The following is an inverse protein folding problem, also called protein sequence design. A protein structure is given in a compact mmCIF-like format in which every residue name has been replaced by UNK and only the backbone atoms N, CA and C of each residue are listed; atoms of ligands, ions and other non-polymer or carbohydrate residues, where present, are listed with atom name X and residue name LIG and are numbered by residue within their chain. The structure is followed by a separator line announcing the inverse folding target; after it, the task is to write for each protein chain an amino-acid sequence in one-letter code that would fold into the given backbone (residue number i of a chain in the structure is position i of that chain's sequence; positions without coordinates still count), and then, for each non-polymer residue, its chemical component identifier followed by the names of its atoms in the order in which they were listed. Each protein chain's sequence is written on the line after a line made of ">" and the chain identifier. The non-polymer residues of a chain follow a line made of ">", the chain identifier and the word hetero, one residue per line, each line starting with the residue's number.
data_IF_396725058048
#
_entry.id   IF_396725058048
#
_cell.length_a   1.000
_cell.length_b   1.000
_cell.length_c   1.000
_cell.angle_alpha   90.00
_cell.angle_beta   90.00
_cell.angle_gamma   90.00
#
_symmetry.space_group_name_H-M   'P 1'
#
loop_
_entity.id
_entity.type
_entity.pdbx_description
1 polymer ?
#
# COMPACT_ATOMS: atom_id res chain seq x y z
N UNK A 1 -3.43 -23.24 -22.44
CA UNK A 1 -4.27 -22.74 -21.11
C UNK A 1 -4.25 -21.20 -20.94
N UNK A 2 -5.72 -21.04 -20.75
CA UNK A 2 -5.79 -19.16 -21.12
C UNK A 2 -4.46 -18.20 -19.58
N UNK A 3 -3.96 -17.20 -20.56
CA UNK A 3 -3.49 -16.74 -19.43
C UNK A 3 -3.91 -16.58 -17.92
N UNK A 4 -2.85 -16.78 -17.02
CA UNK A 4 -3.23 -16.54 -15.76
C UNK A 4 -2.92 -14.96 -15.59
N UNK A 5 -3.35 -13.91 -14.61
CA UNK A 5 -2.90 -12.85 -14.79
C UNK A 5 -2.50 -12.63 -13.11
N UNK A 6 -1.46 -11.83 -13.28
CA UNK A 6 -0.68 -11.53 -11.55
C UNK A 6 -1.97 -10.92 -10.75
N UNK A 7 -3.43 -10.34 -10.87
CA UNK A 7 -3.72 -9.95 -9.97
C UNK A 7 -5.08 -10.35 -10.19
N UNK A 8 -6.30 -11.09 -9.87
CA UNK A 8 -8.13 -10.33 -10.71
C UNK A 8 -8.75 -10.22 -9.43
N UNK A 9 -9.63 -9.11 -9.45
CA UNK A 9 -10.39 -8.66 -8.35
C UNK A 9 -11.27 -9.41 -8.35
N UNK A 10 -12.17 -10.07 -7.26
CA UNK A 10 -13.53 -10.93 -6.78
C UNK A 10 -14.69 -10.00 -6.79
N UNK A 11 -15.74 -10.27 -8.46
CA UNK A 11 -16.42 -9.16 -7.84
C UNK A 11 -17.90 -9.46 -8.19
N UNK A 12 -18.19 -10.63 -7.61
CA UNK A 12 -19.39 -11.43 -7.17
C UNK A 12 -20.33 -11.48 -6.07
N UNK A 13 -20.24 -10.08 -5.63
CA UNK A 13 -20.98 -9.72 -4.23
C UNK A 13 -21.77 -8.94 -4.56
N UNK A 14 -22.53 -7.60 -4.41
CA UNK A 14 -23.18 -6.66 -4.25
C UNK A 14 -22.64 -5.53 -5.00
N UNK A 15 -21.98 -5.64 -5.74
CA UNK A 15 -20.91 -4.45 -6.57
C UNK A 15 -22.15 -3.82 -8.00
N UNK A 16 -22.33 -5.10 -8.58
CA UNK A 16 -23.15 -4.27 -9.57
C UNK A 16 -24.58 -4.13 -8.60
N UNK A 17 -25.29 -4.57 -7.95
CA UNK A 17 -26.58 -4.07 -7.03
C UNK A 17 -26.59 -2.81 -6.85
N UNK A 18 -25.31 -2.19 -6.04
CA UNK A 18 -25.01 -0.85 -5.71
C UNK A 18 -24.80 0.03 -7.01
N UNK A 19 -24.13 -0.26 -8.20
CA UNK A 19 -23.73 0.63 -9.22
C UNK A 19 -25.15 1.17 -10.13
N UNK A 20 -26.39 -0.20 -10.17
CA UNK A 20 -27.34 0.09 -10.60
C UNK A 20 -28.22 1.28 -9.80
N UNK A 21 -27.75 0.87 -8.50
CA UNK A 21 -29.07 1.15 -7.60
C UNK A 21 -28.03 3.20 -7.67
N UNK A 22 -26.79 3.19 -7.75
CA UNK A 22 -26.36 4.77 -8.45
C UNK A 22 -27.21 4.96 -9.70
N UNK A 23 -27.36 4.24 -10.26
CA UNK A 23 -27.65 4.98 -11.90
C UNK A 23 -29.26 5.09 -11.56
N UNK A 24 -30.01 4.38 -10.98
CA UNK A 24 -31.16 4.81 -10.89
C UNK A 24 -31.89 5.93 -10.38
N UNK A 25 -30.72 6.04 -9.45
CA UNK A 25 -31.44 7.27 -8.42
C UNK A 25 -30.43 8.60 -8.90
N UNK A 26 -30.07 8.55 -10.17
CA UNK A 26 -28.87 9.27 -10.35
C UNK A 26 -27.62 10.03 -9.76
N UNK A 27 -27.56 9.46 -8.26
CA UNK A 27 -26.41 9.71 -7.31
C UNK A 27 -25.28 8.62 -8.10
N UNK A 28 -24.40 9.72 -8.99
CA UNK A 28 -23.08 8.88 -9.66
C UNK A 28 -22.28 9.73 -8.89
N UNK A 29 -22.02 10.77 -8.81
CA UNK A 29 -20.69 11.99 -8.42
C UNK A 29 -20.24 11.84 -6.62
N UNK A 30 -19.86 12.95 -6.38
CA UNK A 30 -18.90 13.05 -4.74
C UNK A 30 -19.96 13.63 -3.95
N UNK A 31 -21.28 13.78 -4.30
CA UNK A 31 -22.47 13.84 -2.96
C UNK A 31 -23.15 12.65 -2.90
N UNK A 32 -22.89 11.78 -3.54
CA UNK A 32 -24.20 10.38 -3.20
C UNK A 32 -23.94 9.95 -1.59
N UNK A 33 -24.74 8.92 -1.16
CA UNK A 33 -24.98 7.98 0.01
C UNK A 33 -24.24 7.27 0.26
N UNK A 34 -23.63 6.92 -0.48
CA UNK A 34 -22.77 6.02 -0.33
C UNK A 34 -21.12 6.34 -0.36
N UNK A 35 -20.75 7.31 -0.44
CA UNK A 35 -19.76 8.14 -0.16
C UNK A 35 -19.38 8.35 1.37
N UNK A 36 -20.71 8.92 1.66
CA UNK A 36 -20.86 8.89 3.10
C UNK A 36 -21.00 7.51 4.13
N UNK A 37 -21.42 6.44 3.89
CA UNK A 37 -21.35 5.06 4.33
C UNK A 37 -19.97 4.54 3.88
N UNK A 38 -19.23 4.69 2.99
CA UNK A 38 -17.56 4.09 3.04
C UNK A 38 -17.13 4.78 3.63
N UNK A 39 -17.23 6.15 3.65
CA UNK A 39 -15.68 6.29 4.53
C UNK A 39 -16.05 5.84 5.96
N UNK A 40 -17.70 6.02 6.45
CA UNK A 40 -17.81 5.65 7.62
C UNK A 40 -17.39 4.54 8.30
N UNK A 41 -17.47 3.21 7.25
CA UNK A 41 -17.23 2.23 7.01
C UNK A 41 -15.83 1.45 7.38
N UNK A 42 -15.10 2.28 6.37
CA UNK A 42 -13.75 2.44 6.09
C UNK A 42 -13.16 2.72 7.57
N UNK A 43 -13.65 3.83 8.02
CA UNK A 43 -12.79 4.29 9.66
C UNK A 43 -13.16 3.45 10.58
N UNK A 44 -14.84 2.95 10.89
CA UNK A 44 -14.81 1.64 11.65
C UNK A 44 -14.08 0.91 11.65
N UNK A 45 -13.75 0.06 10.51
CA UNK A 45 -12.93 -1.41 10.04
C UNK A 45 -11.49 -0.53 10.53
N UNK A 46 -10.97 0.62 10.15
CA UNK A 46 -9.59 0.84 11.01
C UNK A 46 -9.58 1.47 11.99
N UNK A 47 -10.49 1.21 12.74
CA UNK A 47 -10.92 1.39 14.56
C UNK A 47 -10.47 3.23 14.64
N UNK A 48 -10.86 4.22 13.61
CA UNK A 48 -10.57 5.48 13.26
C UNK A 48 -11.94 5.77 13.51
N UNK A 49 -12.01 7.25 14.02
CA UNK A 49 -13.04 8.05 14.10
C UNK A 49 -13.74 8.54 12.69
N UNK A 50 -12.55 9.54 11.87
CA UNK A 50 -12.84 9.75 10.65
C UNK A 50 -12.79 9.56 9.82
N UNK A 51 -13.08 9.30 8.07
CA UNK A 51 -13.07 8.51 6.93
C UNK A 51 -12.99 9.44 6.07
N UNK A 52 -12.22 10.02 5.22
CA UNK A 52 -12.24 10.59 4.13
C UNK A 52 -11.59 10.52 2.40
N UNK A 53 -13.18 9.99 1.84
CA UNK A 53 -12.48 9.16 0.72
C UNK A 53 -11.99 10.24 -0.56
N UNK A 54 -10.99 9.96 -0.80
CA UNK A 54 -10.34 10.65 -2.32
C UNK A 54 -10.14 9.64 -3.29
N UNK A 55 -9.55 10.68 -4.65
CA UNK A 55 -9.53 9.59 -5.68
C UNK A 55 -8.66 8.48 -6.05
N UNK A 56 -7.86 8.76 -5.16
CA UNK A 56 -6.63 7.42 -5.23
C UNK A 56 -5.85 7.14 -4.05
N UNK A 57 -5.10 6.26 -3.92
CA UNK A 57 -4.17 5.92 -2.64
C UNK A 57 -2.92 6.97 -2.77
N UNK A 58 -2.42 7.77 -4.39
CA UNK A 58 -1.44 8.80 -4.11
C UNK A 58 -1.91 10.00 -3.42
N UNK A 59 -3.44 10.03 -4.33
CA UNK A 59 -4.41 11.54 -3.41
C UNK A 59 -4.46 11.44 -1.78
N UNK A 60 -4.56 10.00 -1.37
CA UNK A 60 -4.57 9.97 0.07
C UNK A 60 -3.16 10.72 0.81
N UNK A 61 -1.76 9.87 -0.15
CA UNK A 61 -0.65 10.56 1.05
C UNK A 61 -0.25 12.36 0.69
N UNK A 62 -0.70 12.56 -0.63
CA UNK A 62 -0.70 14.07 -0.88
C UNK A 62 -1.47 14.81 -0.06
N UNK A 63 -2.58 14.70 0.27
CA UNK A 63 -3.76 14.88 1.47
C UNK A 63 -2.89 14.86 2.96
N UNK A 64 -2.50 13.83 3.01
CA UNK A 64 -2.06 12.89 4.56
C UNK A 64 -0.94 14.32 4.86
N UNK A 65 -0.02 14.30 3.78
CA UNK A 65 1.40 15.15 4.11
C UNK A 65 0.90 16.61 3.99
N UNK A 66 -0.05 17.28 3.32
CA UNK A 66 -0.49 18.36 3.42
C UNK A 66 -1.01 18.98 4.21
N UNK A 67 -2.05 18.10 4.82
CA UNK A 67 -3.09 18.16 6.52
C UNK A 67 -2.01 18.04 7.38
N UNK A 68 -0.60 17.59 7.86
CA UNK A 68 0.04 17.72 8.66
C UNK A 68 1.03 19.15 8.85
N UNK A 69 0.51 19.67 7.85
CA UNK A 69 1.54 20.80 7.93
C UNK A 69 2.59 20.46 7.34
N UNK A 70 3.23 19.76 6.52
CA UNK A 70 4.99 19.73 6.01
C UNK A 70 4.86 20.40 4.90
N UNK A 71 6.06 21.19 5.33
CA UNK A 71 6.27 21.91 3.80
C UNK A 71 7.66 21.86 3.25
N UNK A 72 8.04 22.86 2.31
CA UNK A 72 9.27 22.94 1.89
C UNK A 72 10.34 22.94 3.28
N UNK A 73 11.46 22.32 2.44
CA UNK A 73 12.47 22.65 3.83
C UNK A 73 12.51 21.22 4.99
N UNK A 74 11.15 20.78 5.28
CA UNK A 74 11.08 19.51 6.23
C UNK A 74 11.54 18.31 5.72
N UNK A 75 11.62 17.63 6.89
CA UNK A 75 12.26 16.17 6.60
C UNK A 75 11.31 15.26 6.82
N UNK A 76 11.19 14.60 6.28
CA UNK A 76 9.98 13.07 6.10
C UNK A 76 10.90 11.76 6.55
N UNK A 77 11.37 11.16 7.00
CA UNK A 77 11.62 9.37 7.06
C UNK A 77 11.23 8.66 6.59
N UNK A 78 11.24 7.92 5.58
CA UNK A 78 10.41 6.86 4.97
C UNK A 78 11.52 5.53 4.41
N UNK A 79 11.06 4.60 4.09
CA UNK A 79 11.68 3.43 3.74
C UNK A 79 12.05 4.29 1.74
N UNK A 80 13.43 3.43 1.58
CA UNK A 80 13.94 3.30 0.36
C UNK A 80 12.94 2.61 -0.45
N UNK A 81 12.49 1.33 0.23
CA UNK A 81 12.19 0.40 -0.55
C UNK A 81 10.32 0.00 -0.57
N UNK A 82 9.56 1.49 -1.19
CA UNK A 82 8.13 1.48 -1.22
C UNK A 82 7.43 1.64 -2.77
N UNK A 83 6.15 2.08 -2.96
CA UNK A 83 5.60 2.94 -3.68
C UNK A 83 6.19 4.60 -4.12
N UNK A 84 6.63 4.89 -5.54
CA UNK A 84 7.14 6.42 -5.45
C UNK A 84 6.33 7.04 -5.09
N UNK A 85 4.65 7.08 -4.93
CA UNK A 85 3.83 7.87 -4.58
C UNK A 85 4.27 8.66 -2.98
N UNK A 86 4.98 7.55 -2.10
CA UNK A 86 5.04 7.91 -0.73
C UNK A 86 6.47 9.27 -1.22
N UNK A 87 7.09 9.40 -1.55
CA UNK A 87 8.18 10.00 -2.05
C UNK A 87 7.34 11.32 -2.72
N UNK A 88 6.77 11.32 -3.44
CA UNK A 88 6.12 11.99 -3.91
C UNK A 88 4.90 12.97 -3.49
N UNK A 89 4.68 12.52 -2.20
CA UNK A 89 3.67 12.89 -1.79
C UNK A 89 4.64 13.85 -1.05
N UNK A 90 5.55 13.96 -0.37
CA UNK A 90 6.54 14.50 0.49
C UNK A 90 7.66 15.36 -0.19
N UNK A 91 7.63 15.07 -1.99
CA UNK A 91 8.21 16.01 -2.62
C UNK A 91 7.64 17.16 -3.62
N UNK A 92 6.09 16.67 -3.51
CA UNK A 92 5.25 17.55 -3.89
C UNK A 92 5.53 18.82 -3.33
N UNK A 93 5.77 18.92 -1.79
CA UNK A 93 5.26 20.01 -0.97
C UNK A 93 6.58 20.86 -0.58
N UNK A 94 7.38 20.43 -1.27
CA UNK A 94 9.18 20.79 -1.15
C UNK A 94 10.08 20.27 0.03
N UNK A 95 8.71 19.30 0.59
CA UNK A 95 10.09 18.63 1.61
C UNK A 95 10.52 17.21 1.32
N UNK A 96 11.94 17.25 1.87
CA UNK A 96 12.42 16.08 1.80
C UNK A 96 12.65 14.73 1.97
N UNK A 97 12.62 13.74 1.68
CA UNK A 97 12.38 12.16 2.25
C UNK A 97 13.52 12.10 2.44
N UNK A 98 13.60 11.58 4.05
CA UNK A 98 14.60 10.82 4.29
C UNK A 98 14.68 9.78 4.27
N UNK A 99 15.62 8.62 3.98
CA UNK A 99 15.56 7.43 3.43
C UNK A 99 15.95 6.69 4.49
N UNK A 100 15.35 5.16 4.89
CA UNK A 100 16.07 4.02 5.35
C UNK A 100 16.45 2.73 4.74
N UNK A 101 17.30 1.95 5.28
CA UNK A 101 17.14 0.72 4.47
C UNK A 101 16.11 -0.27 4.63
N UNK A 102 16.42 -1.55 3.98
CA UNK A 102 15.03 -2.28 4.50
C UNK A 102 15.37 -3.45 4.93
N UNK A 103 14.11 -4.03 6.62
CA UNK A 103 15.04 -5.46 7.17
C UNK A 103 14.80 -6.45 5.99
N UNK A 104 15.81 -7.33 5.95
CA UNK A 104 15.83 -8.89 5.28
C UNK A 104 14.78 -9.65 4.90
N UNK A 105 14.33 -9.58 6.37
CA UNK A 105 13.63 -11.07 6.77
C UNK A 105 11.88 -10.27 6.62
N UNK A 106 11.64 -9.02 7.00
CA UNK A 106 10.01 -8.42 6.76
C UNK A 106 9.73 -7.79 5.20
N UNK A 107 11.13 -7.73 4.63
CA UNK A 107 10.98 -6.68 3.29
C UNK A 107 10.70 -5.22 3.47
N UNK A 108 10.24 -5.09 4.77
CA UNK A 108 9.71 -3.44 5.67
C UNK A 108 10.75 -2.90 6.03
N UNK A 109 10.65 -1.59 5.92
CA UNK A 109 11.70 -0.55 6.52
C UNK A 109 12.41 -1.01 7.65
N UNK A 110 14.26 -0.68 7.66
CA UNK A 110 14.55 -1.01 8.84
C UNK A 110 14.34 0.05 10.25
N UNK A 111 13.54 -0.41 11.20
CA UNK A 111 13.00 0.27 12.68
C UNK A 111 14.13 0.98 12.94
N UNK A 112 15.71 0.21 13.13
CA UNK A 112 16.83 0.35 13.84
C UNK A 112 17.88 1.71 13.45
N UNK A 113 17.13 2.13 12.32
CA UNK A 113 17.93 3.13 11.01
C UNK A 113 17.29 4.53 11.52
N UNK A 114 15.72 3.99 11.89
CA UNK A 114 15.00 5.66 12.03
C UNK A 114 16.02 6.80 13.06
N UNK A 115 16.50 5.93 14.22
CA UNK A 115 16.79 7.47 15.49
C UNK A 115 18.06 8.06 14.52
N UNK A 116 18.86 7.18 13.96
CA UNK A 116 20.02 7.92 13.36
C UNK A 116 20.08 8.82 12.30
N UNK A 117 18.57 8.98 11.96
CA UNK A 117 18.86 9.91 10.71
C UNK A 117 17.80 10.91 11.20
N UNK A 118 17.04 11.65 12.78
CA UNK A 118 15.97 12.58 12.82
C UNK A 118 17.48 13.62 13.12
N UNK A 119 16.72 14.84 12.77
CA UNK A 119 17.51 15.97 12.72
C UNK A 119 16.47 17.33 13.15
N UNK A 120 16.81 18.24 13.53
CA UNK A 120 16.30 19.04 13.65
C UNK A 120 14.68 19.38 12.36
N UNK A 121 14.91 19.42 11.50
CA UNK A 121 14.16 19.50 10.06
C UNK A 121 13.36 18.38 10.14
N UNK A 122 13.72 17.40 10.88
CA UNK A 122 12.58 16.01 11.00
C UNK A 122 11.09 16.59 11.40
N UNK A 123 10.08 16.31 10.57
CA UNK A 123 8.49 16.83 11.07
C UNK A 123 7.88 14.96 10.94
N UNK A 124 7.91 14.70 10.47
CA UNK A 124 6.91 13.09 10.49
C UNK A 124 8.14 11.93 10.28
N UNK A 125 7.65 10.71 10.59
CA UNK A 125 8.39 9.07 10.08
C UNK A 125 7.01 8.44 9.53
N UNK A 126 7.11 8.29 8.06
CA UNK A 126 6.12 7.64 6.53
C UNK A 126 6.44 5.98 7.22
N UNK A 127 5.08 5.51 8.01
CA UNK A 127 5.50 4.26 8.23
C UNK A 127 5.00 3.74 6.76
N UNK A 128 5.40 2.31 5.94
CA UNK A 128 5.10 1.77 4.74
C UNK A 128 4.87 0.55 5.32
N UNK A 129 3.85 -0.05 4.92
CA UNK A 129 3.86 -1.88 5.18
C UNK A 129 3.89 -2.53 3.92
N UNK A 130 4.82 -3.35 3.84
CA UNK A 130 4.77 -4.05 2.75
C UNK A 130 4.26 -5.21 2.61
N UNK A 131 3.26 -5.71 1.54
CA UNK A 131 3.01 -6.94 1.25
C UNK A 131 2.24 -7.89 1.82
N UNK A 132 1.80 -7.42 2.99
CA UNK A 132 0.92 -8.09 3.28
C UNK A 132 1.13 -8.11 5.34
N UNK A 133 2.48 -7.65 5.72
CA UNK A 133 3.03 -8.07 6.51
C UNK A 133 3.03 -6.57 7.02
N UNK A 134 2.47 -5.70 8.44
CA UNK A 134 2.76 -4.48 8.89
C UNK A 134 4.07 -4.22 9.46
N UNK A 135 4.81 -3.25 9.33
CA UNK A 135 6.13 -2.63 10.09
C UNK A 135 6.30 -2.84 11.48
N UNK A 136 7.12 -3.48 12.55
CA UNK A 136 7.16 -3.08 13.93
C UNK A 136 6.72 -1.80 14.48
N UNK A 137 5.70 -1.36 14.68
CA UNK A 137 5.23 -0.55 14.84
C UNK A 137 5.47 0.56 15.74
N UNK A 138 5.67 -0.37 16.91
CA UNK A 138 5.80 -0.01 18.99
C UNK A 138 7.04 1.35 18.64
N UNK A 139 8.13 0.66 18.09
CA UNK A 139 9.09 1.37 18.31
C UNK A 139 9.12 2.50 17.46
N UNK A 140 8.86 2.73 16.24
CA UNK A 140 8.14 3.86 15.53
C UNK A 140 7.37 5.00 16.55
N UNK A 141 6.62 4.80 17.03
CA UNK A 141 5.17 5.52 17.88
C UNK A 141 6.17 6.23 19.33
N UNK A 142 6.91 5.05 19.63
CA UNK A 142 8.13 5.74 20.68
C UNK A 142 9.08 6.58 20.51
N UNK A 143 9.64 6.45 19.50
CA UNK A 143 10.72 7.04 18.75
C UNK A 143 9.90 8.64 18.59
N UNK A 144 8.59 8.53 17.89
CA UNK A 144 7.59 9.44 17.51
C UNK A 144 7.14 10.58 18.46
N UNK A 145 7.15 9.96 19.32
CA UNK A 145 6.80 10.89 20.76
C UNK A 145 8.04 10.93 21.57
N UNK A 146 9.11 10.56 21.58
CA UNK A 146 10.39 11.21 22.21
C UNK A 146 10.83 12.39 21.06
N UNK A 147 10.77 12.37 20.04
CA UNK A 147 11.11 13.79 19.26
C UNK A 147 10.14 14.99 18.54
N UNK A 148 8.94 13.92 19.01
CA UNK A 148 7.83 15.02 19.13
C UNK A 148 7.47 15.12 17.10
N UNK A 149 7.61 14.04 17.05
CA UNK A 149 7.37 13.38 15.53
C UNK A 149 6.03 13.19 15.18
N UNK A 150 5.55 13.63 13.89
CA UNK A 150 4.23 13.06 13.10
C UNK A 150 4.62 12.05 12.33
N UNK A 151 3.02 11.15 12.59
CA UNK A 151 3.47 9.92 11.97
C UNK A 151 2.37 9.54 10.92
N UNK A 152 2.60 9.18 10.03
CA UNK A 152 2.12 8.62 8.49
C UNK A 152 1.79 7.48 8.36
N UNK A 153 1.34 6.82 8.19
CA UNK A 153 1.05 5.47 8.53
C UNK A 153 0.32 5.39 6.44
N UNK A 154 0.96 4.59 5.64
CA UNK A 154 0.43 3.94 4.43
C UNK A 154 0.40 2.20 4.89
N UNK A 155 -1.11 2.41 4.93
CA UNK A 155 -1.93 1.18 5.27
C UNK A 155 -2.14 0.68 4.16
N UNK A 156 -2.12 1.07 2.57
CA UNK A 156 -2.57 0.46 1.05
C UNK A 156 -2.61 -0.60 1.05
N UNK A 157 -1.59 -1.95 1.84
CA UNK A 157 -1.55 -3.16 1.85
C UNK A 157 -2.29 -4.31 2.75
N UNK A 158 -2.84 -3.40 3.68
CA UNK A 158 -3.43 -3.88 4.95
C UNK A 158 -4.40 -4.05 5.08
N UNK A 159 -5.35 -3.62 4.25
CA UNK A 159 -6.75 -3.88 4.35
C UNK A 159 -7.39 -5.54 5.30
N UNK A 160 -7.66 -5.32 6.89
CA UNK A 160 -7.99 -6.43 7.25
C UNK A 160 -6.96 -6.73 8.24
N UNK A 161 -5.84 -6.25 8.26
CA UNK A 161 -4.38 -6.60 8.62
C UNK A 161 -4.44 -5.81 10.60
N UNK A 162 -3.95 -6.41 11.06
CA UNK A 162 -3.27 -6.33 12.12
C UNK A 162 -2.45 -6.61 13.01
N UNK A 163 -1.73 -5.63 13.55
CA UNK A 163 -0.70 -5.32 14.53
C UNK A 163 -1.16 -5.48 16.19
N UNK A 164 -0.03 -6.81 16.79
CA UNK A 164 -0.70 -6.67 17.95
C UNK A 164 -2.36 -6.52 18.22
N UNK A 165 -3.21 -7.21 17.40
CA UNK A 165 -4.71 -7.39 17.64
C UNK A 165 -5.26 -5.50 17.02
N UNK A 166 -4.39 -4.76 16.95
CA UNK A 166 -4.91 -2.99 16.96
C UNK A 166 -5.06 -3.51 15.21
N UNK A 167 -6.14 -2.96 14.39
CA UNK A 167 -6.48 -2.74 13.13
C UNK A 167 -5.12 -1.91 12.62
N UNK A 168 -4.71 -2.36 11.60
CA UNK A 168 -3.56 -1.29 10.90
C UNK A 168 -4.21 -0.47 10.21
N UNK A 169 -4.26 1.34 9.86
CA UNK A 169 -5.05 1.76 9.87
C UNK A 169 -4.86 2.65 11.00
N UNK A 170 -4.80 2.49 12.13
CA UNK A 170 -4.98 3.34 13.83
C UNK A 170 -3.63 3.49 14.10
N UNK A 171 -2.69 3.32 13.49
CA UNK A 171 -1.03 4.20 14.20
C UNK A 171 -1.08 5.73 13.67
N UNK A 172 -0.41 5.87 14.63
CA UNK A 172 -0.11 7.66 14.30
C UNK A 172 -1.16 8.64 14.13
N UNK A 173 -0.71 9.73 13.09
CA UNK A 173 -1.74 10.64 13.68
C UNK A 173 -2.39 10.73 12.30
N UNK A 174 -2.52 10.60 11.17
CA UNK A 174 -3.24 10.25 9.74
C UNK A 174 -2.81 8.86 9.25
N UNK A 175 -3.87 8.33 9.06
CA UNK A 175 -3.46 6.46 7.84
C UNK A 175 -3.84 6.88 6.72
N UNK A 176 -3.22 5.83 5.73
CA UNK A 176 -3.83 5.66 4.03
C UNK A 176 -3.85 4.48 3.99
N UNK A 177 -5.12 4.65 3.36
CA UNK A 177 -5.44 3.25 2.24
C UNK A 177 -5.95 4.17 0.81
N UNK A 178 -5.51 2.59 0.08
CA UNK A 178 -5.75 2.53 -1.60
C UNK A 178 -6.31 1.46 -1.91
N UNK A 179 -7.39 1.64 -2.85
CA UNK A 179 -8.38 0.58 -3.56
C UNK A 179 -8.37 0.28 -4.55
N UNK A 180 -7.11 0.45 -5.32
CA UNK A 180 -6.93 0.21 -7.04
C UNK A 180 -7.24 -1.69 -6.79
N UNK A 181 -7.16 -1.87 -7.99
CA UNK A 181 -7.83 -3.17 -8.25
C UNK A 181 -6.81 -4.20 -7.81
N UNK A 182 -5.74 -4.41 -7.41
CA UNK A 182 -4.94 -5.42 -6.75
C UNK A 182 -5.33 -5.57 -5.21
N UNK A 183 -6.15 -4.32 -4.60
CA UNK A 183 -5.84 -4.40 -2.91
C UNK A 183 -6.99 -5.60 -2.93
N UNK A 184 -7.08 -6.00 -1.80
CA UNK A 184 -7.62 -6.84 -0.65
C UNK A 184 -9.58 -6.40 -0.96
N UNK A 185 -9.31 -4.88 -1.06
CA UNK A 185 -10.95 -4.31 -1.37
C UNK A 185 -10.67 -3.50 -2.31
N UNK A 186 -11.56 -3.24 -3.44
CA UNK A 186 -11.22 -2.14 -4.58
C UNK A 186 -12.64 -1.43 -5.03
N UNK A 187 -12.11 -0.44 -5.33
CA UNK A 187 -13.09 0.75 -6.30
C UNK A 187 -13.49 0.72 -7.49
N UNK A 188 -12.14 0.12 -7.87
CA UNK A 188 -11.59 0.16 -9.35
C UNK A 188 -10.40 1.47 -9.27
N UNK A 189 -10.54 2.64 -8.90
CA UNK A 189 -9.49 3.47 -8.57
C UNK A 189 -10.59 3.99 -7.72
N UNK A 190 -9.30 4.52 -6.28
CA UNK A 190 -9.92 4.90 -4.96
C UNK A 190 -8.95 4.94 -3.46
N UNK A 191 -8.93 5.80 -2.66
CA UNK A 191 -7.91 6.15 -1.95
C UNK A 191 -9.24 6.31 -0.24
N UNK A 192 -8.23 6.18 0.89
CA UNK A 192 -9.12 6.97 2.31
C UNK A 192 -7.47 7.57 3.31
N UNK A 193 -8.10 8.48 3.43
CA UNK A 193 -7.50 9.32 4.66
C UNK A 193 -8.17 8.63 5.59
N UNK A 194 -7.71 8.23 6.90
CA UNK A 194 -8.23 8.02 8.21
C UNK A 194 -7.63 8.80 9.60
N UNK A 195 -8.18 9.23 10.71
CA UNK A 195 -7.89 9.91 11.48
C UNK A 195 -8.69 9.92 12.81
N UNK A 196 -8.31 9.92 13.92
CA UNK A 196 -9.08 10.29 15.38
C UNK A 196 -9.51 11.83 15.42
N UNK A 197 -8.41 12.66 15.17
CA UNK A 197 -8.04 14.05 14.70
C UNK A 197 -9.29 14.74 14.21
N UNK A 198 -10.32 15.52 14.83
CA UNK A 198 -11.35 16.37 13.78
C UNK A 198 -10.81 17.31 13.04
N UNK A 199 -9.64 17.85 13.23
CA UNK A 199 -8.97 19.06 12.90
C UNK A 199 -8.47 18.86 11.37
N UNK A 200 -7.66 17.58 11.67
CA UNK A 200 -7.00 17.14 10.76
C UNK A 200 -8.18 16.27 9.66
N UNK A 201 -9.12 15.87 9.96
CA UNK A 201 -10.45 15.37 9.00
C UNK A 201 -10.62 16.63 8.24
N UNK A 202 -10.96 17.66 8.75
CA UNK A 202 -11.49 18.61 8.64
C UNK A 202 -10.49 19.82 7.13
N UNK A 203 -9.52 19.36 7.57
CA UNK A 203 -8.20 19.75 6.90
C UNK A 203 -8.18 18.93 5.50
N UNK A 204 -8.25 17.34 5.46
CA UNK A 204 -8.04 16.57 4.54
C UNK A 204 -9.59 17.18 3.54
N UNK A 205 -10.84 16.95 4.16
CA UNK A 205 -12.09 17.54 3.35
C UNK A 205 -11.62 18.36 2.59
N UNK A 206 -11.41 19.76 2.95
CA UNK A 206 -10.95 21.09 2.43
C UNK A 206 -9.82 20.45 1.03
N UNK A 207 -8.76 20.05 1.58
CA UNK A 207 -8.03 20.23 0.45
C UNK A 207 -8.34 18.91 -0.59
N UNK A 208 -9.00 18.14 -0.31
CA UNK A 208 -9.74 16.76 -1.18
C UNK A 208 -10.51 18.16 -2.30
N UNK A 209 -11.26 18.87 -2.10
CA UNK A 209 -12.14 19.76 -2.79
C UNK A 209 -11.61 21.09 -3.35
N UNK A 210 -10.36 21.39 -3.89
CA UNK A 210 -9.98 22.44 -4.05
C UNK A 210 -10.12 23.58 -3.07
N UNK A 211 -9.87 23.05 -1.95
CA UNK A 211 -10.23 24.49 -0.53
C UNK A 211 -11.24 25.33 -1.00
N UNK A 212 -12.01 24.75 -1.13
CA UNK A 212 -13.34 25.92 -1.61
C UNK A 212 -13.76 26.40 -0.32
N UNK A 213 -13.94 27.84 -0.10
CA UNK A 213 -14.20 28.79 1.05
C UNK A 213 -15.96 28.11 0.95
N UNK A 214 -15.92 27.41 2.99
CA UNK A 214 -17.11 26.96 3.15
C UNK A 214 -18.01 27.83 2.91
N UNK A 215 -18.34 29.60 2.99
CA UNK A 215 -19.67 30.86 2.86
C UNK A 215 -18.89 30.95 1.21
N UNK A 216 -18.47 30.77 0.85
CA UNK A 216 -18.71 31.93 -0.69
C UNK A 216 -18.03 30.20 -1.72
N UNK A 217 -18.79 30.04 -2.82
CA UNK A 217 -18.82 29.51 -3.64
C UNK A 217 -17.55 29.65 -4.78
N UNK A 218 -16.66 28.63 -5.22
CA UNK A 218 -15.74 29.45 -6.36
C UNK A 218 -14.57 30.45 -5.74
N UNK A 219 -14.57 30.75 -4.19
CA UNK A 219 -13.20 31.12 -3.83
C UNK A 219 -12.67 30.31 -3.23
N UNK A 220 -11.39 30.31 -3.50
CA UNK A 220 -10.56 30.05 -2.31
C UNK A 220 -9.08 29.87 -1.85
N UNK A 221 -8.91 29.91 -0.69
CA UNK A 221 -8.10 30.22 0.18
C UNK A 221 -6.49 29.58 0.04
N UNK A 222 -6.72 28.30 -0.65
CA UNK A 222 -4.90 27.87 -0.76
C UNK A 222 -5.17 27.05 -2.24
N UNK A 223 -4.37 27.05 -3.11
CA UNK A 223 -4.40 25.73 -4.46
C UNK A 223 -4.03 24.54 -3.39
N UNK A 224 -5.22 23.45 -4.26
CA UNK A 224 -5.30 22.55 -3.99
C UNK A 224 -5.68 21.68 -5.86
N UNK A 225 -5.99 20.35 -5.45
CA UNK A 225 -6.17 19.42 -6.20
C UNK A 225 -7.98 19.19 -6.01
N UNK A 226 -8.37 18.47 -6.72
CA UNK A 226 -9.49 17.64 -7.12
C UNK A 226 -9.45 16.21 -6.99
N UNK A 227 -9.41 15.62 -5.71
CA UNK A 227 -9.12 14.62 -5.29
C UNK A 227 -10.65 13.78 -4.96
N UNK A 228 -11.84 14.64 -5.25
CA UNK A 228 -13.34 14.16 -4.72
C UNK A 228 -13.17 12.31 -5.55
N UNK A 229 -13.81 11.99 -4.77
CA UNK A 229 -14.59 10.40 -4.45
C UNK A 229 -15.50 10.15 -5.41
N UNK A 230 -15.97 9.65 -6.08
CA UNK A 230 -17.39 8.82 -6.70
C UNK A 230 -18.37 8.38 -5.84
N UNK A 231 -19.54 8.48 -5.55
CA UNK A 231 -20.40 7.36 -5.25
C UNK A 231 -20.51 6.17 -6.10
N UNK A 232 -20.24 5.81 -7.12
CA UNK A 232 -19.88 5.22 -8.34
C UNK A 232 -19.12 4.30 -7.47
N UNK A 233 -17.80 4.82 -7.32
CA UNK A 233 -16.89 3.82 -6.57
C UNK A 233 -16.95 3.43 -5.21
N UNK A 234 -17.71 4.30 -4.39
CA UNK A 234 -18.13 3.77 -2.80
C UNK A 234 -18.95 2.59 -3.28
N UNK A 235 -19.95 2.41 -3.89
CA UNK A 235 -21.10 2.01 -4.10
C UNK A 235 -20.25 0.19 -4.18
N UNK A 236 -19.37 0.08 -5.33
CA UNK A 236 -18.25 -1.03 -5.10
C UNK A 236 -17.35 -1.67 -4.19
N UNK A 237 -16.98 -0.15 -3.54
CA UNK A 237 -16.24 0.00 -2.15
C UNK A 237 -16.63 -0.56 -1.00
N UNK A 238 -18.03 -0.42 -1.32
CA UNK A 238 -18.92 -1.41 0.29
C UNK A 238 -19.05 -2.54 -0.05
N UNK A 239 -19.97 -3.10 -1.23
CA UNK A 239 -19.74 -4.50 -1.74
C UNK A 239 -18.53 -4.84 -1.88
N UNK A 240 -17.44 -4.40 -1.67
CA UNK A 240 -16.59 -5.51 -1.30
C UNK A 240 -15.89 -5.55 0.20
N UNK A 241 -16.01 -4.36 0.71
CA UNK A 241 -16.22 -3.97 2.38
C UNK A 241 -16.64 -4.96 3.25
N UNK A 242 -17.85 -5.26 2.88
CA UNK A 242 -19.03 -6.64 3.64
C UNK A 242 -18.14 -7.84 3.48
N UNK A 243 -17.12 -7.69 2.71
CA UNK A 243 -16.63 -9.40 2.21
C UNK A 243 -14.95 -9.16 2.75
N UNK A 244 -14.41 -8.20 3.24
CA UNK A 244 -13.46 -8.14 4.28
C UNK A 244 -12.85 -9.12 4.50
N UNK A 245 -13.44 -10.07 5.59
CA UNK A 245 -13.05 -11.41 6.22
C UNK A 245 -12.41 -12.20 5.52
N UNK A 246 -13.47 -11.92 4.28
CA UNK A 246 -13.80 -13.29 3.49
C UNK A 246 -12.30 -13.48 2.72
N UNK A 247 -11.98 -12.63 2.45
CA UNK A 247 -11.06 -11.90 1.20
C UNK A 247 -9.44 -12.26 2.06
N UNK A 248 -9.68 -11.83 3.50
CA UNK A 248 -8.58 -11.81 4.21
C UNK A 248 -8.06 -13.61 4.61
N UNK A 249 -9.19 -14.10 4.64
CA UNK A 249 -9.03 -15.34 4.68
C UNK A 249 -8.71 -16.42 3.40
N UNK A 250 -9.48 -16.23 2.37
CA UNK A 250 -8.77 -17.00 1.29
C UNK A 250 -7.21 -16.39 0.87
N UNK A 251 -7.00 -14.76 1.01
CA UNK A 251 -5.71 -14.59 0.68
C UNK A 251 -4.26 -15.76 1.40
N UNK A 252 -4.75 -15.56 3.41
CA UNK A 252 -3.81 -16.48 3.68
C UNK A 252 -4.05 -17.67 3.39
N UNK A 253 -4.99 -18.42 3.15
CA UNK A 253 -5.49 -19.68 2.27
C UNK A 253 -4.01 -20.05 1.33
N UNK A 254 -4.71 -19.14 0.50
CA UNK A 254 -3.88 -19.44 -0.78
C UNK A 254 -2.07 -19.16 -0.62
N UNK A 255 -1.77 -18.20 0.70
CA UNK A 255 -0.61 -17.86 0.91
C UNK A 255 0.34 -19.05 1.70
N UNK A 256 -0.54 -20.13 2.60
CA UNK A 256 -0.44 -21.19 3.00
C UNK A 256 -0.19 -22.37 2.08
N UNK A 257 -1.13 -21.83 1.19
CA UNK A 257 -0.99 -23.60 -0.16
C UNK A 257 0.62 -22.86 -1.23
N UNK A 258 0.73 -22.00 -0.94
CA UNK A 258 2.49 -21.19 -2.05
C UNK A 258 3.28 -21.71 -0.81
N UNK A 259 3.40 -21.32 0.39
CA UNK A 259 4.56 -21.50 0.89
C UNK A 259 4.56 -22.94 1.24
N UNK A 260 3.48 -23.87 1.34
CA UNK A 260 3.81 -25.31 1.45
C UNK A 260 4.16 -25.83 0.01
N UNK A 261 3.76 -25.50 -0.72
CA UNK A 261 4.22 -26.21 -1.88
C UNK A 261 5.77 -25.71 -2.60
N UNK A 262 6.18 -24.59 -2.27
CA UNK A 262 7.27 -23.98 -2.65
C UNK A 262 8.23 -23.73 -1.42
N UNK A 263 8.06 -23.89 0.14
CA UNK A 263 8.92 -24.45 0.92
C UNK A 263 10.55 -24.89 0.84
N UNK A 264 10.54 -25.60 0.08
CA UNK A 264 11.69 -27.24 -0.44
C UNK A 264 12.54 -26.53 -1.88
N UNK A 265 11.81 -25.60 -2.15
CA UNK A 265 12.68 -25.00 -3.80
C UNK A 265 13.96 -24.41 -3.70
N UNK A 266 14.94 -24.63 -3.80
CA UNK A 266 16.45 -23.87 -3.25
C UNK A 266 16.35 -22.66 -4.22
N UNK A 267 17.10 -22.31 -3.51
CA UNK A 267 16.99 -20.55 -4.68
C UNK A 267 15.50 -19.92 -3.93
N UNK A 268 14.73 -20.18 -3.36
CA UNK A 268 13.61 -18.94 -3.34
C UNK A 268 13.54 -18.88 -1.81
N UNK A 269 13.52 -17.68 -1.54
CA UNK A 269 13.48 -17.25 -0.43
C UNK A 269 11.85 -16.51 -0.36
N UNK A 270 10.81 -17.09 0.75
CA UNK A 270 9.15 -16.80 0.81
C UNK A 270 9.14 -16.03 1.57
N UNK A 271 7.96 -15.52 1.72
CA UNK A 271 7.40 -14.49 2.63
C UNK A 271 7.19 -14.81 4.00
N UNK A 272 7.44 -14.36 5.03
CA UNK A 272 7.57 -14.58 6.39
C UNK A 272 5.54 -14.84 6.86
N UNK A 273 5.61 -15.80 7.27
CA UNK A 273 3.93 -16.59 7.24
C UNK A 273 3.31 -15.57 8.70
N UNK A 274 4.39 -16.04 9.64
CA UNK A 274 3.92 -14.45 11.08
C UNK A 274 5.14 -14.25 11.48
N UNK A 275 4.86 -12.64 12.43
CA UNK A 275 5.94 -12.24 13.24
C UNK A 275 5.60 -12.70 14.77
N UNK A 276 5.98 -12.28 15.87
CA UNK A 276 5.49 -12.02 17.12
C UNK A 276 4.02 -10.89 16.84
N UNK A 277 3.75 -10.01 16.23
CA UNK A 277 3.03 -9.05 15.90
C UNK A 277 1.66 -9.44 15.30
N UNK A 278 2.24 -10.21 14.12
CA UNK A 278 1.29 -9.93 12.98
C UNK A 278 1.26 -11.14 12.16
N UNK A 279 0.05 -12.17 11.43
CA UNK A 279 0.13 -12.69 10.67
C UNK A 279 0.01 -12.05 9.43
N UNK A 280 0.67 -12.85 8.15
CA UNK A 280 0.86 -12.13 6.93
C UNK A 280 -0.62 -12.48 6.48
N UNK A 281 -1.54 -11.31 5.43
CA UNK A 281 -2.56 -11.37 4.56
C UNK A 281 -2.36 -11.39 2.94
N UNK A 282 -0.68 -11.38 2.97
CA UNK A 282 -0.45 -11.62 1.71
C UNK A 282 -1.47 -10.57 0.61
N UNK A 283 -1.13 -9.25 0.51
CA UNK A 283 -1.45 -8.52 -0.17
C UNK A 283 -1.09 -8.83 -1.52
N UNK A 284 0.30 -9.64 -1.84
CA UNK A 284 0.50 -10.12 -3.06
C UNK A 284 1.09 -11.77 -2.05
N UNK A 285 1.53 -12.62 -2.93
CA UNK A 285 2.59 -13.40 -3.01
C UNK A 285 3.96 -13.53 -3.65
N UNK A 286 4.91 -12.67 -2.21
CA UNK A 286 6.19 -11.98 -2.52
C UNK A 286 7.05 -13.42 -2.64
N UNK A 287 8.14 -13.25 -4.23
CA UNK A 287 8.95 -14.10 -3.69
C UNK A 287 10.14 -13.69 -3.79
N UNK A 288 11.46 -14.59 -2.66
CA UNK A 288 12.83 -13.47 -2.68
C UNK A 288 13.86 -14.35 -3.77
N UNK A 289 14.43 -14.33 -4.72
CA UNK A 289 15.63 -15.21 -5.57
C UNK A 289 17.13 -14.84 -4.31
N UNK A 290 17.27 -16.02 -4.02
CA UNK A 290 18.83 -16.55 -2.77
C UNK A 290 19.64 -15.24 -3.61
N UNK A 291 20.59 -14.84 -3.32
CA UNK A 291 21.94 -14.31 -3.67
C UNK A 291 23.06 -15.14 -4.85
N UNK A 292 22.87 -16.51 -4.64
CA UNK A 292 23.36 -17.38 -5.25
C UNK A 292 22.85 -17.75 -6.55
N UNK A 293 21.74 -17.40 -7.03
CA UNK A 293 20.74 -17.25 -8.27
C UNK A 293 21.92 -16.55 -8.92
N UNK A 294 22.51 -16.58 -9.64
CA UNK A 294 22.87 -15.59 -11.21
C UNK A 294 21.95 -15.03 -11.55
N UNK A 295 20.92 -15.37 -11.93
CA UNK A 295 19.62 -14.43 -12.75
C UNK A 295 18.72 -13.77 -11.88
N UNK A 296 18.24 -12.52 -12.17
CA UNK A 296 17.18 -11.27 -11.81
C UNK A 296 15.68 -11.75 -12.04
N UNK A 297 14.96 -10.97 -11.20
CA UNK A 297 13.35 -11.26 -11.45
C UNK A 297 12.98 -11.06 -12.83
N UNK A 298 13.99 -10.35 -13.58
CA UNK A 298 13.39 -9.93 -15.07
C UNK A 298 13.82 -10.84 -15.76
N UNK A 299 14.77 -12.10 -15.23
CA UNK A 299 14.70 -13.18 -16.00
C UNK A 299 13.43 -14.02 -15.92
N UNK A 300 13.28 -14.11 -14.35
CA UNK A 300 12.22 -15.29 -13.98
C UNK A 300 10.93 -14.18 -14.36
N UNK A 301 10.56 -12.98 -15.02
CA UNK A 301 9.33 -12.83 -15.12
C UNK A 301 9.17 -13.17 -16.64
N UNK A 302 10.24 -12.91 -17.15
CA UNK A 302 10.23 -13.23 -18.66
C UNK A 302 9.72 -15.28 -19.12
N UNK A 303 10.59 -16.15 -18.07
CA UNK A 303 9.74 -17.32 -18.07
C UNK A 303 8.91 -17.29 -17.81
N UNK A 304 8.03 -16.95 -16.76
CA UNK A 304 7.19 -17.02 -16.33
C UNK A 304 5.72 -16.62 -17.42
N UNK A 305 6.11 -15.41 -17.91
CA UNK A 305 5.12 -15.09 -19.37
C UNK A 305 5.51 -16.10 -20.34
N UNK A 306 6.14 -16.74 -20.48
CA UNK A 306 6.29 -17.74 -21.76
C UNK A 306 5.70 -18.86 -21.23
N UNK A 307 5.29 -19.41 -20.17
CA UNK A 307 4.14 -20.64 -19.29
C UNK A 307 2.80 -19.76 -19.48
N UNK A 308 2.67 -18.49 -20.02
CA UNK A 308 1.40 -17.95 -20.13
C UNK A 308 1.15 -17.36 -18.25
N UNK A 309 1.89 -17.41 -17.77
CA UNK A 309 1.59 -16.34 -15.88
C UNK A 309 2.19 -15.20 -16.18
N UNK A 310 1.35 -14.28 -15.42
CA UNK A 310 1.70 -13.00 -15.15
C UNK A 310 2.53 -12.63 -13.58
N UNK A 311 3.32 -11.81 -13.47
CA UNK A 311 4.16 -12.13 -12.41
C UNK A 311 4.24 -10.17 -12.44
N UNK A 312 4.96 -9.76 -11.55
CA UNK A 312 5.56 -8.59 -11.45
C UNK A 312 7.38 -8.64 -10.30
N UNK A 313 8.03 -7.11 -10.67
CA UNK A 313 8.97 -7.67 -9.64
C UNK A 313 8.21 -6.70 -8.66
N UNK A 314 9.63 -6.83 -7.52
CA UNK A 314 9.28 -5.82 -6.12
C UNK A 314 9.36 -4.31 -6.78
N UNK A 315 8.93 -3.31 -5.70
CA UNK A 315 9.24 -2.41 -5.74
C UNK A 315 10.50 -1.78 -6.26
N UNK A 316 11.22 -0.67 -6.67
CA UNK A 316 11.92 0.02 -7.11
C UNK A 316 12.80 0.77 -6.14
N UNK A 317 13.29 0.73 -5.53
CA UNK A 317 14.32 2.03 -4.38
C UNK A 317 14.15 3.37 -5.01
N UNK A 318 13.48 4.16 -3.78
CA UNK A 318 13.45 5.60 -4.55
C UNK A 318 14.87 6.69 -4.65
N UNK A 319 15.76 6.00 -4.09
CA UNK A 319 17.49 6.47 -4.39
C UNK A 319 17.86 6.07 -5.52
N UNK A 320 17.35 5.51 -6.26
CA UNK A 320 17.59 4.83 -7.93
C UNK A 320 16.26 5.14 -8.83
N UNK A 321 15.13 6.05 -8.14
CA UNK A 321 14.44 6.35 -9.00
C UNK A 321 15.56 7.86 -10.49
N UNK A 322 15.26 7.47 -11.83
CA UNK A 322 15.85 8.10 -12.16
C UNK A 322 15.02 10.07 -12.23
N UNK A 323 14.01 10.02 -11.56
CA UNK A 323 13.37 11.51 -11.33
C UNK A 323 13.96 12.29 -10.65
N UNK A 324 14.29 11.24 -9.52
CA UNK A 324 15.09 11.96 -8.35
C UNK A 324 16.51 12.01 -8.53
N UNK A 325 17.19 11.24 -9.06
CA UNK A 325 18.62 11.40 -9.40
C UNK A 325 18.84 12.82 -10.15
N UNK A 326 17.61 12.91 -11.17
CA UNK A 326 18.18 13.86 -11.78
C UNK A 326 17.78 15.21 -11.38
N UNK A 327 16.83 15.18 -10.12
CA UNK A 327 16.92 16.42 -9.56
C UNK A 327 18.25 16.86 -7.83
N UNK A 328 19.42 15.54 -8.86
CA UNK A 328 20.52 15.72 -7.26
C UNK A 328 19.79 15.24 -6.29
N UNK A 329 19.02 14.40 -6.00
CA UNK A 329 18.64 13.80 -4.69
C UNK A 329 19.35 12.36 -4.52
N UNK A 330 19.57 12.05 -3.17
CA UNK A 330 19.87 10.72 -2.84
C UNK A 330 21.38 10.14 -3.36
N UNK A 331 21.98 11.31 -4.08
CA UNK A 331 23.35 10.97 -4.50
C UNK A 331 24.64 10.68 -3.91
N UNK A 332 25.00 9.39 -4.27
CA UNK A 332 26.05 8.21 -3.39
C UNK A 332 25.18 7.43 -2.21
N UNK A 333 24.00 7.85 -2.06
CA UNK A 333 23.53 6.93 -1.21
C UNK A 333 23.46 5.36 -1.33
N UNK A 334 23.28 4.54 -0.35
CA UNK A 334 23.48 3.18 -0.67
C UNK A 334 22.23 2.12 -0.01
N UNK A 335 21.61 1.10 0.25
CA UNK A 335 20.75 0.66 0.68
C UNK A 335 21.06 -1.08 0.69
N UNK A 336 21.76 -2.01 1.16
CA UNK A 336 22.35 -3.11 0.46
C UNK A 336 21.18 -4.02 0.32
N UNK A 337 20.19 -3.55 1.52
CA UNK A 337 18.77 -4.49 1.17
C UNK A 337 17.60 -4.27 0.46
N UNK A 338 17.37 -3.25 0.78
CA UNK A 338 16.48 -2.95 -0.55
C UNK A 338 16.75 -3.21 -1.80
N UNK A 339 18.14 -2.66 -1.90
CA UNK A 339 18.41 -2.86 -3.37
C UNK A 339 18.56 -4.28 -3.83
N UNK A 340 18.73 -5.25 -3.03
CA UNK A 340 18.44 -6.52 -3.20
C UNK A 340 17.15 -7.07 -3.07
N UNK A 341 16.25 -6.68 -2.67
CA UNK A 341 14.88 -7.11 -2.66
C UNK A 341 14.52 -6.10 -4.19
N UNK A 342 14.50 -4.95 -4.25
CA UNK A 342 14.19 -4.82 -5.52
C UNK A 342 14.97 -5.67 -7.20
N UNK A 343 16.14 -5.85 -6.63
CA UNK A 343 16.57 -6.68 -8.37
C UNK A 343 16.03 -8.75 -8.34
N UNK A 344 16.01 -9.18 -6.85
CA UNK A 344 15.87 -9.99 -7.10
C UNK A 344 14.70 -11.05 -6.72
N UNK A 345 13.10 -9.90 -5.73
CA UNK A 345 12.10 -9.75 -5.90
C UNK A 345 11.17 -10.03 -7.06
N UNK A 346 10.28 -10.50 -6.97
CA UNK A 346 8.88 -11.03 -7.59
C UNK A 346 7.78 -11.43 -6.86
N UNK A 347 6.25 -11.16 -7.48
CA UNK A 347 5.64 -11.87 -7.23
C UNK A 347 4.80 -12.32 -8.05
N UNK A 348 4.13 -13.49 -7.77
CA UNK A 348 3.31 -14.43 -8.39
C UNK A 348 1.83 -14.10 -8.08
N UNK A 349 0.94 -14.81 -9.53
CA UNK A 349 -0.37 -14.81 -9.22
C UNK A 349 -0.67 -14.71 -8.06
N UNK A 350 -2.02 -13.78 -7.50
CA UNK A 350 -2.20 -13.60 -5.79
C UNK A 350 -3.78 -12.92 -5.51
N UNK A 351 -4.28 -13.08 -7.16
CA UNK A 351 -5.81 -12.47 -6.95
C UNK A 351 -6.71 -13.27 -6.34
N UNK A 352 -7.88 -12.71 -5.61
CA UNK A 352 -9.03 -13.31 -5.17
C UNK A 352 -9.65 -14.11 -5.57
N UNK A 353 -9.92 -13.92 -7.36
CA UNK A 353 -10.65 -14.62 -7.95
C UNK A 353 -9.69 -16.10 -8.52
N UNK A 354 -8.40 -16.33 -8.73
CA UNK A 354 -7.76 -16.97 -8.69
C UNK A 354 -7.91 -18.66 -7.97
N UNK A 355 -8.02 -19.46 -9.07
CA UNK A 355 -8.49 -20.97 -8.53
C UNK A 355 -7.56 -21.97 -8.28
N UNK A 356 -7.99 -23.05 -7.72
CA UNK A 356 -6.97 -23.95 -6.91
C UNK A 356 -6.27 -24.64 -8.24
N UNK A 357 -6.64 -24.97 -9.37
CA UNK A 357 -6.20 -25.32 -10.84
C UNK A 357 -5.22 -24.39 -11.15
N UNK A 358 -5.26 -23.47 -11.17
CA UNK A 358 -4.42 -21.85 -11.16
C UNK A 358 -3.44 -22.32 -10.51
N UNK A 359 -3.56 -22.17 -9.26
CA UNK A 359 -2.46 -22.08 -8.43
C UNK A 359 -0.99 -23.67 -8.29
N UNK A 360 -2.06 -24.51 -8.26
CA UNK A 360 -1.16 -25.54 -8.72
C UNK A 360 -0.43 -25.69 -10.03
N UNK A 361 -1.46 -25.08 -11.09
CA UNK A 361 -0.55 -24.63 -12.45
C UNK A 361 1.31 -24.00 -11.92
N UNK A 362 0.65 -22.59 -11.45
CA UNK A 362 1.68 -21.98 -10.71
C UNK A 362 2.55 -22.28 -10.61
N UNK A 363 2.23 -23.05 -9.09
CA UNK A 363 3.23 -23.75 -8.48
C UNK A 363 4.46 -25.09 -9.34
N UNK A 364 3.62 -25.63 -10.07
CA UNK A 364 4.33 -26.69 -11.34
C UNK A 364 5.21 -25.65 -12.33
N UNK A 365 5.10 -24.82 -12.24
CA UNK A 365 5.94 -23.69 -13.43
C UNK A 365 7.26 -23.14 -12.71
N UNK A 366 6.84 -22.53 -11.35
CA UNK A 366 8.31 -22.32 -10.68
C UNK A 366 8.66 -23.27 -10.52
N UNK A 367 8.17 -24.48 -9.88
CA UNK A 367 9.23 -25.77 -9.84
C UNK A 367 10.30 -26.06 -10.69
N UNK A 368 9.75 -26.29 -11.92
CA UNK A 368 10.28 -26.21 -13.54
C UNK A 368 11.39 -25.39 -13.94
N UNK A 369 11.16 -23.37 -13.62
CA UNK A 369 11.82 -22.58 -14.09
C UNK A 369 12.75 -22.85 -13.11
N UNK A 370 12.85 -23.03 -11.60
CA UNK A 370 14.04 -23.04 -10.91
C UNK A 370 14.95 -23.88 -11.25
N UNK A 371 14.12 -25.49 -11.49
CA UNK A 371 15.02 -26.57 -11.60
C UNK A 371 16.31 -26.01 -13.02
N UNK A 372 15.71 -25.37 -13.77
CA UNK A 372 16.44 -24.56 -15.05
C UNK A 372 17.92 -23.53 -14.53
N UNK A 373 17.36 -22.94 -13.56
CA UNK A 373 18.12 -22.10 -12.79
C UNK A 373 19.15 -22.00 -11.77
N UNK A 374 18.55 -23.04 -11.32
CA UNK A 374 19.72 -23.76 -10.08
C UNK A 374 20.85 -25.28 -11.07
#
# INVERSE_FOLDING_TARGET
>A
MTFIPVNEPLLNGNEKKYLCECIDTGWISSEGPFVKEFEQKVSEASGRKYGIAVANGTAALEVAVQALGIREGDEVIMPTFTIISCAMAVTKVGAVPVLVDSDIHTWNMDVDEIEAKITPKTKAVMIVHLYGLPVETDNILALAKKYDLKVIEDAAEMHGQTYNGKPCGSFGDISTFSFYPNKHITTGEGGMVVTDNEELAERCRHLRNLCFKKDVRYVHDEISDNYRFTNLQAAVGLAQLERLDEFVKKKREMGRYYSNELRNIKGLILPIERTDYAENIYWVYGILLDRDIKSDNKTLQKLLAEEGIGSRTFFWCMHEQPVYQKQGMFAGETYPNAEYLARKGFYIPSGLALTQEQMEYVVCKVKKIMTQLY
#
